data_IF_568299531117
#
_entry.id   IF_568299531117
#
_cell.length_a   1.000
_cell.length_b   1.000
_cell.length_c   1.000
_cell.angle_alpha   90.00
_cell.angle_beta   90.00
_cell.angle_gamma   90.00
#
_symmetry.space_group_name_H-M   'P 1'
#
loop_
_entity.id
_entity.type
_entity.pdbx_description
1 polymer ?
#
# COMPACT_ATOMS: atom_id res chain seq x y z
N UNK A 1 -41.17 -45.07 0.67
CA UNK A 1 -39.43 -44.51 -1.05
C UNK A 1 -38.20 -43.80 -0.08
N UNK A 2 -37.64 -44.60 0.38
CA UNK A 2 -36.41 -43.49 0.82
C UNK A 2 -35.95 -42.94 -0.13
N UNK A 3 -35.79 -41.43 0.30
CA UNK A 3 -35.21 -40.75 -0.20
C UNK A 3 -33.72 -40.58 -0.81
N UNK A 4 -33.11 -41.05 -1.46
CA UNK A 4 -31.80 -41.42 -2.18
C UNK A 4 -31.26 -39.83 -3.01
N UNK A 5 -30.31 -39.07 -2.13
CA UNK A 5 -30.36 -38.29 -2.31
C UNK A 5 -29.25 -38.20 -3.30
N UNK A 6 -27.89 -39.09 -2.72
CA UNK A 6 -26.69 -39.45 -3.81
C UNK A 6 -26.82 -39.81 -5.28
N UNK A 7 -27.84 -40.57 -5.22
CA UNK A 7 -27.88 -41.07 -7.12
C UNK A 7 -28.98 -39.98 -7.57
N UNK A 8 -29.38 -38.97 -6.83
CA UNK A 8 -30.12 -38.10 -7.53
C UNK A 8 -29.31 -37.09 -7.78
N UNK A 9 -28.69 -36.83 -7.10
CA UNK A 9 -27.01 -36.28 -7.26
C UNK A 9 -26.22 -35.93 -8.29
N UNK A 10 -25.78 -37.39 -8.40
CA UNK A 10 -25.15 -37.88 -8.99
C UNK A 10 -25.65 -38.17 -10.88
N UNK A 11 -27.24 -38.59 -10.48
CA UNK A 11 -28.04 -38.15 -12.24
C UNK A 11 -27.80 -36.58 -12.45
N UNK A 12 -28.07 -35.77 -11.88
CA UNK A 12 -28.52 -34.60 -12.17
C UNK A 12 -26.66 -33.49 -12.22
N UNK A 13 -25.81 -34.50 -11.25
CA UNK A 13 -24.52 -33.34 -12.44
C UNK A 13 -23.54 -34.20 -13.42
N UNK A 14 -24.54 -35.29 -13.70
CA UNK A 14 -23.85 -35.63 -14.90
C UNK A 14 -24.55 -35.05 -16.34
N UNK A 15 -26.02 -35.27 -15.87
CA UNK A 15 -26.78 -34.53 -16.97
C UNK A 15 -26.46 -33.48 -17.38
N UNK A 16 -26.12 -32.25 -15.94
CA UNK A 16 -25.67 -30.59 -16.45
C UNK A 16 -24.08 -30.96 -17.35
N UNK A 17 -23.27 -31.60 -17.10
CA UNK A 17 -22.02 -31.95 -17.63
C UNK A 17 -22.43 -32.26 -19.27
N UNK A 18 -23.34 -33.46 -19.46
CA UNK A 18 -23.45 -33.75 -20.89
C UNK A 18 -24.34 -32.67 -21.34
N UNK A 19 -25.22 -32.21 -21.24
CA UNK A 19 -26.06 -31.15 -21.99
C UNK A 19 -24.77 -29.62 -21.78
N UNK A 20 -24.10 -29.70 -21.12
CA UNK A 20 -23.68 -28.28 -21.02
C UNK A 20 -24.08 -27.26 -20.52
N UNK A 21 -25.08 -27.27 -19.50
CA UNK A 21 -26.63 -26.98 -19.32
C UNK A 21 -26.00 -25.39 -18.78
N UNK A 22 -24.81 -25.18 -18.29
CA UNK A 22 -24.15 -23.88 -17.91
C UNK A 22 -22.97 -23.16 -18.88
N UNK A 23 -23.75 -23.63 -19.96
CA UNK A 23 -22.61 -22.73 -20.86
C UNK A 23 -23.27 -21.98 -21.87
N UNK A 24 -22.74 -20.30 -21.35
CA UNK A 24 -22.92 -19.45 -21.92
C UNK A 24 -22.38 -18.95 -23.66
N UNK A 25 -23.37 -18.56 -24.50
CA UNK A 25 -22.80 -17.73 -25.54
C UNK A 25 -23.24 -16.00 -25.48
N UNK A 26 -22.76 -15.45 -26.07
CA UNK A 26 -23.42 -14.02 -26.26
C UNK A 26 -24.41 -13.77 -26.83
N UNK A 27 -25.54 -13.23 -26.02
CA UNK A 27 -27.35 -13.47 -26.61
C UNK A 27 -27.24 -12.21 -26.00
N UNK A 28 -27.23 -11.35 -27.18
CA UNK A 28 -28.02 -9.81 -27.29
C UNK A 28 -29.68 -9.36 -26.42
N UNK A 29 -30.43 -10.13 -26.73
CA UNK A 29 -31.88 -10.49 -26.45
C UNK A 29 -32.15 -10.51 -25.36
N UNK A 30 -31.40 -11.50 -24.45
CA UNK A 30 -31.59 -11.54 -22.82
C UNK A 30 -30.74 -10.42 -22.15
N UNK A 31 -30.72 -9.77 -20.77
CA UNK A 31 -30.24 -9.17 -20.05
C UNK A 31 -29.06 -9.77 -19.65
N UNK A 32 -27.68 -9.47 -19.48
CA UNK A 32 -26.71 -9.94 -19.20
C UNK A 32 -26.21 -10.13 -17.69
N UNK A 33 -25.90 -10.97 -17.16
CA UNK A 33 -25.54 -10.60 -15.91
C UNK A 33 -24.61 -11.89 -15.52
N UNK A 34 -23.12 -10.56 -15.10
CA UNK A 34 -21.91 -11.63 -14.75
C UNK A 34 -21.50 -12.01 -13.30
N UNK A 35 -21.19 -13.27 -12.85
CA UNK A 35 -20.76 -13.34 -11.73
C UNK A 35 -19.40 -13.95 -11.38
N UNK A 36 -18.47 -12.73 -10.70
CA UNK A 36 -17.30 -13.71 -10.66
C UNK A 36 -17.33 -13.94 -9.17
N UNK A 37 -16.14 -14.95 -9.20
CA UNK A 37 -15.84 -15.31 -7.69
C UNK A 37 -14.08 -15.17 -7.59
N UNK A 38 -13.41 -15.12 -6.55
CA UNK A 38 -12.45 -15.33 -6.86
C UNK A 38 -11.15 -16.29 -6.87
N UNK A 39 -10.89 -16.94 -7.53
CA UNK A 39 -10.07 -17.74 -8.64
C UNK A 39 -9.29 -18.80 -7.14
N UNK A 40 -9.33 -20.48 -6.70
CA UNK A 40 -8.59 -20.53 -5.83
C UNK A 40 -7.25 -20.61 -6.79
N UNK A 41 -6.04 -20.76 -5.37
CA UNK A 41 -5.07 -21.06 -5.36
C UNK A 41 -4.94 -22.71 -5.42
N UNK A 42 -4.10 -23.62 -6.33
CA UNK A 42 -4.53 -25.05 -6.45
C UNK A 42 -2.85 -25.46 -5.59
N UNK A 43 -2.34 -24.72 -4.49
CA UNK A 43 -1.13 -25.28 -3.84
C UNK A 43 -1.57 -26.00 -3.23
N UNK A 44 -2.99 -26.54 -3.04
CA UNK A 44 -3.04 -27.90 -1.99
C UNK A 44 -3.75 -29.26 -2.34
N UNK A 45 -3.59 -30.14 -1.85
CA UNK A 45 -4.48 -31.40 -2.17
C UNK A 45 -5.52 -31.56 -2.58
N UNK A 46 -6.22 -30.75 -2.22
CA UNK A 46 -7.93 -30.17 -2.33
C UNK A 46 -8.58 -28.92 -2.03
N UNK A 47 -9.73 -28.46 -2.54
CA UNK A 47 -10.30 -27.66 -1.39
C UNK A 47 -10.34 -27.75 -0.01
N UNK A 48 -10.17 -26.59 0.75
CA UNK A 48 -10.60 -26.59 2.01
C UNK A 48 -11.40 -25.57 2.36
N UNK A 49 -12.71 -26.14 3.52
CA UNK A 49 -14.22 -25.19 3.67
C UNK A 49 -14.21 -23.99 3.25
N UNK A 50 -13.47 -23.30 3.32
CA UNK A 50 -12.94 -21.58 3.16
C UNK A 50 -13.40 -21.31 1.76
N UNK A 51 -13.15 -21.97 0.09
CA UNK A 51 -13.51 -21.80 -0.92
C UNK A 51 -14.70 -22.03 -1.03
N UNK A 52 -15.61 -23.17 -0.58
CA UNK A 52 -16.93 -22.93 -0.91
C UNK A 52 -18.05 -22.04 -0.09
N UNK A 53 -17.58 -21.68 0.65
CA UNK A 53 -18.29 -20.40 1.51
C UNK A 53 -18.35 -19.24 0.55
N UNK A 54 -17.70 -18.79 -0.42
CA UNK A 54 -17.81 -17.70 -1.24
C UNK A 54 -19.02 -18.12 -2.21
N UNK A 55 -18.18 -19.39 -2.92
CA UNK A 55 -18.79 -19.73 -3.92
C UNK A 55 -20.40 -20.27 -3.79
N UNK A 56 -20.75 -20.92 -2.82
CA UNK A 56 -22.10 -21.23 -2.34
C UNK A 56 -22.77 -20.05 -2.63
N UNK A 57 -22.75 -18.78 -2.29
CA UNK A 57 -23.78 -17.78 -2.30
C UNK A 57 -23.54 -17.21 -3.73
N UNK A 58 -22.57 -16.77 -4.19
CA UNK A 58 -22.62 -16.48 -5.92
C UNK A 58 -22.82 -17.66 -6.98
N UNK A 59 -23.30 -18.99 -6.59
CA UNK A 59 -23.62 -19.79 -7.61
C UNK A 59 -25.11 -19.95 -7.27
N UNK A 60 -25.79 -19.90 -5.89
CA UNK A 60 -27.30 -19.43 -5.42
C UNK A 60 -27.75 -18.16 -6.46
N UNK A 61 -27.38 -17.32 -6.17
CA UNK A 61 -27.85 -15.81 -7.03
C UNK A 61 -27.41 -16.28 -8.55
N UNK A 62 -26.30 -16.68 -9.23
CA UNK A 62 -26.40 -16.94 -10.40
C UNK A 62 -27.23 -17.72 -11.04
N UNK A 63 -27.78 -18.79 -10.13
CA UNK A 63 -28.92 -19.59 -10.18
C UNK A 63 -30.37 -19.27 -10.61
N UNK A 64 -30.57 -18.33 -9.71
CA UNK A 64 -31.85 -17.46 -9.39
C UNK A 64 -31.76 -16.42 -10.60
N UNK A 65 -30.89 -15.51 -10.87
CA UNK A 65 -30.79 -14.55 -11.93
C UNK A 65 -30.76 -15.21 -13.31
N UNK A 66 -30.76 -16.61 -13.50
CA UNK A 66 -30.78 -17.49 -14.69
C UNK A 66 -32.34 -18.20 -14.86
N UNK A 67 -32.94 -18.19 -14.27
CA UNK A 67 -34.28 -18.53 -13.64
C UNK A 67 -35.66 -17.25 -13.61
N UNK A 68 -34.59 -16.10 -13.46
CA UNK A 68 -35.36 -14.77 -14.19
C UNK A 68 -34.58 -14.64 -15.64
N UNK A 69 -34.61 -15.81 -16.25
CA UNK A 69 -33.95 -14.71 -17.52
C UNK A 69 -33.31 -14.70 -17.70
N UNK A 70 -32.22 -14.00 -17.34
CA UNK A 70 -30.53 -13.31 -17.44
C UNK A 70 -29.51 -14.63 -18.27
N UNK A 71 -28.76 -13.63 -19.18
CA UNK A 71 -27.88 -14.43 -19.61
C UNK A 71 -26.68 -14.57 -18.55
N UNK A 72 -26.84 -15.32 -18.24
CA UNK A 72 -25.82 -15.65 -16.72
C UNK A 72 -24.47 -16.09 -17.70
N UNK A 73 -23.18 -15.26 -17.10
CA UNK A 73 -21.78 -15.66 -17.11
C UNK A 73 -21.28 -16.07 -16.06
N UNK A 74 -20.86 -17.06 -15.40
CA UNK A 74 -20.42 -17.05 -14.44
C UNK A 74 -19.35 -18.30 -14.60
N UNK A 75 -18.12 -17.72 -14.66
CA UNK A 75 -16.61 -18.27 -14.87
C UNK A 75 -16.22 -19.02 -13.84
N UNK A 76 -15.22 -19.70 -13.98
CA UNK A 76 -14.22 -20.29 -12.74
C UNK A 76 -12.69 -20.36 -13.29
N UNK A 77 -11.94 -20.39 -12.80
CA UNK A 77 -10.47 -20.59 -12.98
C UNK A 77 -9.94 -21.33 -11.72
N UNK A 78 -8.31 -20.85 -11.69
CA UNK A 78 -6.82 -21.02 -11.08
C UNK A 78 -6.09 -20.01 -11.07
N UNK A 79 -5.65 -18.98 -9.75
CA UNK A 79 -4.46 -18.44 -10.00
C UNK A 79 -3.25 -19.80 -9.63
N UNK A 80 -2.75 -19.92 -10.74
CA UNK A 80 -1.91 -21.45 -10.79
C UNK A 80 -0.37 -20.77 -11.03
N UNK A 81 0.14 -19.31 -10.23
CA UNK A 81 1.70 -19.06 -10.27
C UNK A 81 1.34 -19.10 -8.78
N UNK A 82 2.63 -18.69 -8.10
CA UNK A 82 3.21 -18.42 -7.32
C UNK A 82 4.13 -19.79 -5.90
N UNK A 83 4.60 -18.80 -4.87
CA UNK A 83 5.35 -19.55 -4.03
C UNK A 83 5.22 -21.09 -3.56
N UNK A 84 3.60 -21.33 -3.45
CA UNK A 84 3.81 -22.49 -2.90
C UNK A 84 4.09 -23.52 -3.95
N UNK A 85 3.66 -23.66 -4.86
CA UNK A 85 4.04 -24.50 -6.20
C UNK A 85 5.86 -24.31 -6.19
N UNK A 86 6.38 -23.31 -6.34
CA UNK A 86 7.63 -22.91 -6.68
C UNK A 86 8.79 -23.88 -5.57
N UNK A 87 8.10 -23.49 -4.06
CA UNK A 87 8.83 -24.21 -2.79
C UNK A 87 8.70 -26.16 -2.58
N UNK A 88 7.24 -26.31 -3.23
CA UNK A 88 7.20 -27.81 -3.57
C UNK A 88 7.64 -28.50 -4.31
N UNK A 89 8.25 -27.70 -5.34
CA UNK A 89 9.28 -28.19 -6.62
C UNK A 89 10.22 -28.24 -5.76
N UNK A 90 11.11 -27.14 -5.48
CA UNK A 90 12.87 -27.33 -5.02
C UNK A 90 12.62 -27.86 -3.74
N UNK A 91 11.30 -28.44 -3.20
CA UNK A 91 11.59 -29.90 -1.93
C UNK A 91 11.42 -31.11 -2.96
N UNK A 92 11.40 -31.12 -3.62
CA UNK A 92 10.66 -32.58 -4.11
C UNK A 92 11.32 -32.99 -5.67
N UNK A 93 12.08 -31.55 -5.72
CA UNK A 93 12.66 -32.39 -7.50
C UNK A 93 11.60 -32.04 -8.78
N UNK A 94 10.28 -31.74 -8.74
CA UNK A 94 9.23 -32.15 -9.72
C UNK A 94 9.15 -30.69 -10.17
N UNK A 95 9.10 -29.95 -11.31
CA UNK A 95 8.50 -29.01 -12.17
C UNK A 95 7.32 -28.60 -11.83
N UNK A 96 7.25 -27.45 -11.23
CA UNK A 96 6.00 -26.77 -10.80
C UNK A 96 4.39 -26.93 -11.46
N UNK A 97 4.59 -27.15 -12.95
CA UNK A 97 3.43 -27.76 -13.73
C UNK A 97 2.63 -28.76 -13.07
N UNK A 98 3.83 -29.81 -12.70
CA UNK A 98 2.99 -31.22 -12.68
C UNK A 98 2.35 -31.59 -11.69
N UNK A 99 2.74 -30.84 -10.49
CA UNK A 99 2.25 -30.63 -8.94
C UNK A 99 0.95 -29.95 -9.52
N UNK A 100 0.99 -28.34 -9.93
CA UNK A 100 -0.25 -27.82 -10.89
C UNK A 100 -1.41 -28.41 -11.24
N UNK A 101 -1.32 -29.33 -12.47
CA UNK A 101 -2.20 -30.02 -12.92
C UNK A 101 -2.84 -30.98 -12.35
N UNK A 102 -2.21 -31.53 -11.12
CA UNK A 102 -2.80 -32.90 -10.75
C UNK A 102 -3.17 -31.92 -9.54
N UNK A 103 -3.18 -30.69 -9.25
CA UNK A 103 -3.65 -29.58 -7.90
C UNK A 103 -5.34 -29.61 -8.54
N UNK A 104 -5.52 -28.72 -10.10
CA UNK A 104 -6.45 -28.58 -10.97
C UNK A 104 -7.33 -29.69 -11.22
N UNK A 105 -6.45 -30.44 -11.39
CA UNK A 105 -7.84 -31.25 -11.30
C UNK A 105 -8.65 -32.14 -10.14
N UNK A 106 -7.97 -32.01 -9.12
CA UNK A 106 -8.46 -32.91 -7.79
C UNK A 106 -9.49 -31.49 -7.61
N UNK A 107 -9.41 -30.03 -7.54
CA UNK A 107 -9.99 -28.51 -7.29
C UNK A 107 -10.99 -28.86 -8.42
N UNK A 108 -11.22 -29.31 -9.84
CA UNK A 108 -11.89 -29.47 -10.62
C UNK A 108 -13.25 -30.79 -10.09
N UNK A 109 -12.69 -31.69 -9.95
CA UNK A 109 -13.63 -32.69 -9.47
C UNK A 109 -14.11 -32.59 -8.42
N UNK A 110 -13.66 -31.79 -7.45
CA UNK A 110 -14.28 -31.45 -5.89
C UNK A 110 -15.75 -30.26 -6.10
N UNK A 111 -15.00 -29.28 -7.27
CA UNK A 111 -16.07 -28.20 -7.14
C UNK A 111 -17.08 -28.80 -7.98
N UNK A 112 -16.94 -29.87 -9.25
CA UNK A 112 -17.96 -31.00 -9.78
C UNK A 112 -18.79 -31.71 -9.05
N UNK A 113 -18.26 -31.95 -7.98
CA UNK A 113 -19.37 -33.13 -7.00
C UNK A 113 -19.97 -32.12 -6.16
N UNK A 114 -19.47 -30.84 -5.80
CA UNK A 114 -20.30 -29.82 -5.10
C UNK A 114 -21.51 -29.24 -5.83
N UNK A 115 -21.13 -29.10 -7.43
CA UNK A 115 -22.23 -28.94 -8.27
C UNK A 115 -22.68 -27.51 -8.73
N UNK A 116 -21.53 -27.15 -8.46
CA UNK A 116 -21.82 -25.55 -8.73
C UNK A 116 -21.76 -25.23 -10.30
N UNK A 117 -22.53 -24.02 -10.90
CA UNK A 117 -23.45 -23.63 -12.31
C UNK A 117 -22.16 -23.12 -12.83
N UNK A 118 -20.77 -23.43 -12.69
CA UNK A 118 -19.66 -22.44 -13.51
C UNK A 118 -19.58 -22.99 -15.11
N UNK A 119 -19.51 -21.95 -15.78
CA UNK A 119 -19.06 -21.84 -17.46
C UNK A 119 -18.33 -22.45 -17.28
N UNK A 120 -17.77 -23.75 -17.31
CA UNK A 120 -16.07 -24.47 -17.82
C UNK A 120 -15.64 -24.26 -19.09
N UNK A 121 -16.39 -23.84 -20.33
CA UNK A 121 -15.82 -23.46 -21.25
C UNK A 121 -15.35 -21.89 -21.18
N UNK A 122 -15.05 -21.62 -20.11
CA UNK A 122 -14.66 -20.18 -19.79
C UNK A 122 -13.45 -20.44 -18.65
N UNK A 123 -12.86 -21.81 -18.29
CA UNK A 123 -11.88 -21.47 -17.43
C UNK A 123 -10.89 -21.30 -17.56
N UNK A 124 -10.45 -20.36 -16.73
CA UNK A 124 -8.97 -19.59 -16.78
C UNK A 124 -8.25 -20.25 -15.99
N UNK A 125 -6.75 -20.10 -16.59
CA UNK A 125 -5.55 -20.93 -15.69
C UNK A 125 -4.77 -19.48 -15.61
N UNK A 126 -4.31 -19.05 -14.51
CA UNK A 126 -3.32 -17.77 -15.17
C UNK A 126 -1.70 -18.39 -15.60
N UNK A 127 -1.57 -19.69 -15.05
CA UNK A 127 -0.31 -19.81 -15.51
C UNK A 127 0.14 -20.09 -17.24
N UNK A 128 -1.46 -20.58 -18.05
CA UNK A 128 -1.22 -20.30 -19.17
C UNK A 128 -0.79 -19.08 -19.93
N UNK A 129 0.13 -19.70 -21.14
CA UNK A 129 0.83 -18.53 -22.13
C UNK A 129 -0.50 -17.71 -22.60
N UNK A 130 -1.60 -18.45 -22.99
CA UNK A 130 -2.54 -18.12 -23.58
C UNK A 130 -3.59 -16.87 -22.50
N UNK A 131 -3.35 -16.89 -21.29
CA UNK A 131 -3.56 -15.88 -20.66
C UNK A 131 -2.44 -14.69 -19.78
N UNK A 132 -1.22 -15.54 -19.70
CA UNK A 132 -0.27 -14.20 -18.86
C UNK A 132 0.00 -13.42 -20.29
N UNK A 133 0.03 -13.89 -21.77
CA UNK A 133 0.65 -13.02 -22.54
C UNK A 133 -0.09 -11.63 -22.53
N UNK A 134 -1.32 -11.66 -22.11
CA UNK A 134 -2.41 -10.23 -21.98
C UNK A 134 -1.59 -9.79 -20.50
N UNK A 135 -1.20 -9.91 -19.51
CA UNK A 135 -0.52 -9.25 -18.45
C UNK A 135 0.88 -9.04 -19.01
N UNK A 136 1.46 -9.40 -19.17
CA UNK A 136 2.96 -9.40 -20.14
C UNK A 136 2.32 -7.89 -21.14
N UNK A 137 1.43 -7.84 -22.01
CA UNK A 137 1.18 -6.59 -22.62
C UNK A 137 0.86 -5.30 -21.79
N UNK A 138 -0.25 -5.84 -20.70
CA UNK A 138 -0.46 -4.79 -19.81
C UNK A 138 0.59 -4.11 -18.86
N UNK A 139 1.48 -4.92 -18.85
CA UNK A 139 3.05 -4.43 -18.30
C UNK A 139 3.66 -3.55 -19.25
N UNK A 140 3.69 -3.99 -20.49
CA UNK A 140 4.26 -2.80 -21.56
C UNK A 140 4.12 -1.89 -22.03
N UNK A 141 2.51 -1.64 -21.88
CA UNK A 141 1.59 -0.46 -22.03
C UNK A 141 1.77 0.49 -20.87
N UNK A 142 1.61 -0.46 -19.45
CA UNK A 142 2.48 0.61 -18.30
C UNK A 142 3.59 1.41 -18.68
N UNK A 143 4.62 0.62 -19.13
CA UNK A 143 5.93 0.70 -19.34
C UNK A 143 6.04 2.11 -20.59
N UNK A 144 5.89 1.88 -21.37
CA UNK A 144 5.53 2.92 -22.41
C UNK A 144 4.39 4.14 -22.08
N UNK A 145 3.93 4.15 -21.27
CA UNK A 145 3.14 5.46 -20.80
C UNK A 145 3.87 6.28 -19.34
N UNK A 146 3.33 7.13 -18.88
CA UNK A 146 3.37 7.86 -18.04
C UNK A 146 1.92 8.92 -17.71
N UNK A 147 1.42 9.01 -16.75
CA UNK A 147 0.38 9.62 -16.13
C UNK A 147 0.07 11.30 -16.31
N UNK A 148 -0.51 11.56 -16.65
CA UNK A 148 -0.81 12.99 -17.28
C UNK A 148 -1.56 13.50 -16.12
N UNK A 149 -1.41 14.52 -15.42
CA UNK A 149 -2.84 14.68 -14.02
C UNK A 149 -3.37 15.46 -15.05
N UNK A 150 -2.81 16.81 -16.10
CA UNK A 150 -3.59 17.87 -16.82
C UNK A 150 -5.15 17.13 -17.63
N UNK A 151 -4.92 15.71 -18.15
CA UNK A 151 -5.64 15.09 -19.06
C UNK A 151 -6.29 14.01 -18.25
N UNK A 152 -5.79 13.88 -16.78
CA UNK A 152 -6.66 12.50 -16.51
C UNK A 152 -6.10 10.98 -16.85
N UNK A 153 -5.38 11.03 -17.51
CA UNK A 153 -5.21 9.33 -18.69
C UNK A 153 -3.60 9.38 -18.83
N UNK A 154 -3.37 8.44 -18.77
CA UNK A 154 -1.90 7.81 -19.05
C UNK A 154 -2.19 8.07 -21.00
N UNK A 155 -0.68 8.37 -21.05
CA UNK A 155 -0.10 9.24 -21.79
C UNK A 155 1.22 8.61 -22.96
N UNK A 156 0.88 8.28 -23.90
CA UNK A 156 2.33 7.56 -24.33
C UNK A 156 3.69 8.34 -24.16
N UNK A 157 4.50 7.39 -24.12
CA UNK A 157 6.09 8.09 -22.75
C UNK A 157 6.60 9.33 -23.89
N UNK A 158 6.30 8.76 -25.74
CA UNK A 158 6.67 9.84 -26.58
C UNK A 158 6.28 11.45 -26.49
N UNK A 159 4.97 11.64 -26.33
CA UNK A 159 4.44 12.75 -25.95
C UNK A 159 5.13 13.51 -25.07
N UNK A 160 5.68 12.76 -23.93
CA UNK A 160 6.67 13.54 -22.58
C UNK A 160 7.84 13.65 -23.17
N UNK A 161 9.03 12.80 -24.15
CA UNK A 161 9.86 13.26 -25.23
C UNK A 161 9.80 14.37 -25.26
N UNK A 162 8.57 14.43 -26.78
CA UNK A 162 8.29 15.67 -27.35
C UNK A 162 8.35 17.14 -26.59
N UNK A 163 7.74 16.71 -25.61
CA UNK A 163 7.40 18.37 -24.34
C UNK A 163 8.77 18.41 -24.00
N UNK A 164 9.89 17.53 -23.37
CA UNK A 164 11.22 18.22 -23.09
C UNK A 164 11.81 18.25 -23.85
N UNK A 165 12.03 17.89 -25.64
CA UNK A 165 12.62 18.50 -26.25
C UNK A 165 12.05 20.35 -26.93
N UNK A 166 10.71 20.24 -26.81
CA UNK A 166 10.27 21.39 -26.84
C UNK A 166 10.20 22.58 -25.62
N UNK A 167 10.17 22.32 -24.63
CA UNK A 167 9.84 23.59 -23.37
C UNK A 167 10.23 22.79 -21.63
N UNK A 168 11.27 21.59 -21.94
CA UNK A 168 11.43 21.02 -20.86
C UNK A 168 10.70 20.26 -19.76
N UNK A 169 10.41 20.89 -18.40
CA UNK A 169 9.66 20.17 -17.21
C UNK A 169 8.56 21.63 -18.15
N UNK A 170 8.82 22.83 -17.98
CA UNK A 170 7.93 24.12 -17.62
C UNK A 170 6.37 23.56 -17.87
N UNK A 171 5.92 24.10 -16.84
CA UNK A 171 4.25 23.61 -16.56
C UNK A 171 3.89 22.51 -16.96
N UNK A 172 4.72 21.14 -16.82
CA UNK A 172 4.11 19.90 -16.83
C UNK A 172 3.49 19.79 -15.17
N UNK A 173 2.51 18.80 -15.68
CA UNK A 173 1.56 18.22 -14.14
C UNK A 173 1.44 16.93 -14.98
N UNK A 174 2.27 16.00 -14.35
CA UNK A 174 2.28 14.96 -14.62
C UNK A 174 2.76 13.78 -13.32
N UNK A 175 2.26 12.36 -12.95
CA UNK A 175 2.72 11.73 -12.28
C UNK A 175 3.95 11.21 -11.90
N UNK A 176 4.78 11.70 -10.93
CA UNK A 176 6.71 11.25 -10.58
C UNK A 176 6.54 10.78 -9.93
N UNK A 177 7.88 10.37 -9.69
CA UNK A 177 8.75 9.86 -7.98
C UNK A 177 9.18 11.04 -7.58
N UNK A 178 10.20 11.86 -8.49
CA UNK A 178 10.27 13.05 -7.74
C UNK A 178 10.35 14.38 -8.61
N UNK A 179 10.26 15.28 -8.42
CA UNK A 179 9.81 16.73 -8.87
C UNK A 179 11.38 16.77 -9.67
N UNK A 180 11.32 16.98 -10.50
CA UNK A 180 12.27 17.66 -11.55
C UNK A 180 11.85 18.63 -12.37
N UNK A 181 13.24 19.68 -12.33
CA UNK A 181 13.44 20.81 -12.97
C UNK A 181 14.65 21.22 -14.31
N UNK A 182 14.19 21.57 -15.48
CA UNK A 182 15.14 21.43 -16.22
C UNK A 182 14.81 22.07 -17.48
N UNK A 183 15.36 22.85 -18.68
CA UNK A 183 15.11 23.50 -19.88
C UNK A 183 15.00 22.33 -21.22
N UNK A 184 14.64 22.95 -22.09
CA UNK A 184 14.63 21.81 -23.33
C UNK A 184 16.24 21.64 -23.94
N UNK A 185 17.26 22.77 -23.72
CA UNK A 185 18.21 22.78 -23.84
C UNK A 185 19.12 22.03 -22.68
N UNK A 186 19.09 21.69 -21.43
CA UNK A 186 19.42 21.04 -20.42
C UNK A 186 18.94 19.14 -20.80
N UNK A 187 17.62 19.07 -21.54
CA UNK A 187 17.59 17.37 -21.93
C UNK A 187 17.81 17.03 -23.19
N UNK A 188 18.35 18.01 -24.29
CA UNK A 188 18.60 17.89 -25.29
C UNK A 188 20.39 17.49 -25.22
N UNK A 189 20.84 17.95 -24.00
CA UNK A 189 22.80 17.98 -23.77
C UNK A 189 22.62 16.57 -23.04
N UNK A 190 21.45 15.82 -22.59
CA UNK A 190 21.83 14.62 -22.01
C UNK A 190 21.92 13.41 -22.71
N UNK A 191 22.57 12.52 -22.43
CA UNK A 191 22.79 11.09 -22.79
C UNK A 191 21.72 10.72 -22.93
N UNK A 192 21.86 9.62 -23.86
CA UNK A 192 20.12 8.35 -23.99
C UNK A 192 20.49 7.81 -22.51
N UNK A 193 21.06 7.50 -21.52
CA UNK A 193 21.38 6.87 -20.54
C UNK A 193 20.24 8.31 -19.71
N UNK A 194 21.18 9.07 -19.38
CA UNK A 194 20.59 9.97 -18.80
C UNK A 194 18.96 10.19 -19.01
N UNK A 195 18.45 10.10 -19.89
CA UNK A 195 17.30 10.45 -20.59
C UNK A 195 16.57 9.62 -20.26
N UNK A 196 16.74 8.41 -20.13
CA UNK A 196 15.97 7.12 -19.88
C UNK A 196 15.85 7.27 -17.78
N UNK A 197 17.01 7.62 -17.71
CA UNK A 197 17.17 7.57 -16.34
C UNK A 197 15.55 8.53 -15.71
N UNK A 198 15.56 9.46 -16.26
CA UNK A 198 14.41 10.91 -15.98
C UNK A 198 13.55 10.04 -16.71
N UNK A 199 13.02 9.52 -17.71
CA UNK A 199 11.69 8.58 -18.57
C UNK A 199 11.46 7.76 -17.17
N UNK A 200 12.16 6.64 -16.27
CA UNK A 200 11.82 6.06 -15.11
C UNK A 200 11.00 6.76 -14.06
N UNK A 201 11.38 8.27 -14.25
CA UNK A 201 10.78 9.19 -13.37
C UNK A 201 9.33 9.32 -13.46
N UNK A 202 8.86 9.25 -14.39
CA UNK A 202 7.18 9.10 -15.09
C UNK A 202 6.85 8.14 -15.63
N UNK A 203 7.45 6.67 -15.69
CA UNK A 203 6.84 5.57 -16.49
C UNK A 203 5.79 4.97 -15.61
N UNK A 204 4.64 4.70 -16.41
CA UNK A 204 3.65 3.77 -15.06
C UNK A 204 4.63 2.47 -14.62
N UNK A 205 5.01 2.07 -15.35
CA UNK A 205 5.87 0.89 -15.00
C UNK A 205 7.43 0.98 -14.71
N UNK A 206 8.47 1.20 -13.64
CA UNK A 206 9.46 1.75 -13.92
C UNK A 206 10.59 0.52 -12.74
N UNK A 207 11.48 1.22 -12.62
CA UNK A 207 12.25 0.27 -11.84
C UNK A 207 13.27 0.88 -10.54
N UNK A 208 13.43 0.99 -9.26
CA UNK A 208 13.89 1.53 -8.71
C UNK A 208 14.44 0.56 -7.49
N UNK A 209 15.59 1.28 -6.91
CA UNK A 209 16.32 0.24 -5.60
C UNK A 209 14.80 0.88 -4.33
N UNK A 210 14.56 -0.07 -3.71
CA UNK A 210 13.62 -0.37 -2.74
C UNK A 210 13.93 -1.07 -1.69
N UNK A 211 13.44 -1.11 -0.26
CA UNK A 211 13.50 -1.87 0.61
C UNK A 211 12.61 -2.84 0.71
N UNK A 212 13.16 -4.60 0.55
CA UNK A 212 12.15 -5.63 0.43
C UNK A 212 13.01 -6.50 1.41
N UNK A 213 11.48 -7.54 1.66
CA UNK A 213 11.76 -8.49 2.68
C UNK A 213 12.79 -9.62 2.13
N UNK A 214 13.15 -9.31 2.10
CA UNK A 214 14.33 -11.04 1.48
C UNK A 214 14.18 -12.05 2.54
N UNK A 215 14.14 -13.16 2.02
CA UNK A 215 14.02 -14.54 2.72
C UNK A 215 15.55 -15.20 1.90
N UNK A 216 16.91 -15.69 2.35
CA UNK A 216 17.55 -16.07 1.68
C UNK A 216 17.24 -17.64 1.53
N UNK A 217 16.58 -18.32 2.55
CA UNK A 217 16.39 -19.65 2.38
C UNK A 217 15.22 -20.00 1.39
N UNK A 218 14.42 -19.03 1.17
CA UNK A 218 13.27 -19.18 0.22
C UNK A 218 13.81 -18.63 -1.25
N UNK A 219 15.30 -17.80 -1.26
CA UNK A 219 15.70 -17.54 -2.21
C UNK A 219 14.70 -16.32 -2.62
N UNK A 220 13.93 -15.82 -2.31
CA UNK A 220 13.11 -14.92 -3.02
C UNK A 220 12.63 -13.73 -1.85
N UNK A 221 11.74 -12.73 -2.38
CA UNK A 221 10.78 -11.91 -2.30
C UNK A 221 9.87 -12.00 -1.57
N UNK A 222 9.73 -11.55 0.09
CA UNK A 222 8.41 -11.72 0.74
C UNK A 222 7.11 -10.28 0.52
N UNK A 223 5.73 -10.25 0.34
CA UNK A 223 5.08 -9.49 0.74
C UNK A 223 5.43 -9.07 2.56
N UNK A 224 5.28 -7.96 2.85
CA UNK A 224 4.95 -7.58 4.11
C UNK A 224 3.78 -8.49 4.85
N UNK A 225 2.38 -9.32 4.47
CA UNK A 225 1.96 -10.23 4.34
C UNK A 225 2.41 -11.89 4.92
N UNK A 226 3.39 -11.89 4.16
CA UNK A 226 4.02 -13.60 4.41
C UNK A 226 4.94 -13.23 5.00
N UNK A 227 5.68 -11.82 6.25
CA UNK A 227 6.47 -11.88 6.62
C UNK A 227 5.87 -11.97 8.27
N UNK A 228 6.10 -12.85 9.45
CA UNK A 228 5.95 -12.33 10.86
C UNK A 228 7.08 -12.69 11.66
N UNK A 229 6.83 -11.98 12.92
CA UNK A 229 7.79 -11.94 13.89
C UNK A 229 9.43 -11.61 13.06
N UNK A 230 9.69 -10.92 12.17
CA UNK A 230 11.20 -11.21 11.59
C UNK A 230 11.43 -12.65 10.65
N UNK A 231 9.61 -13.67 10.41
CA UNK A 231 10.17 -14.55 9.89
C UNK A 231 9.42 -14.96 9.18
N UNK A 232 9.41 -15.80 8.15
CA UNK A 232 8.39 -16.04 6.95
C UNK A 232 7.59 -16.85 7.08
N UNK A 233 6.60 -16.43 6.88
CA UNK A 233 4.74 -17.86 7.10
C UNK A 233 5.49 -19.14 6.61
N UNK A 234 5.74 -19.02 5.84
CA UNK A 234 6.48 -20.48 5.22
C UNK A 234 7.90 -20.90 5.47
N UNK A 235 8.02 -21.73 6.68
CA UNK A 235 8.77 -22.43 6.70
C UNK A 235 9.97 -21.91 7.93
N UNK A 236 9.00 -20.43 8.76
CA UNK A 236 9.66 -19.82 9.95
C UNK A 236 11.23 -19.50 9.47
N UNK A 237 11.30 -19.13 8.37
CA UNK A 237 13.04 -18.37 8.13
C UNK A 237 13.08 -17.49 8.48
N UNK A 238 14.75 -16.76 8.92
CA UNK A 238 14.80 -15.33 9.24
C UNK A 238 14.57 -14.59 8.03
N UNK A 239 14.05 -13.29 7.88
CA UNK A 239 13.38 -12.45 6.80
C UNK A 239 14.46 -11.00 6.85
N UNK A 240 15.30 -10.77 5.81
CA UNK A 240 16.17 -9.52 5.97
C UNK A 240 15.41 -8.30 5.23
N UNK A 241 15.40 -7.05 5.78
CA UNK A 241 15.20 -5.93 5.09
C UNK A 241 16.84 -5.48 4.22
N UNK A 242 16.50 -5.64 2.90
CA UNK A 242 17.59 -5.87 1.97
C UNK A 242 17.39 -4.78 0.89
N UNK A 243 17.72 -3.73 0.65
CA UNK A 243 17.91 -2.82 -0.54
C UNK A 243 18.01 -3.53 -1.78
N UNK A 244 17.47 -3.45 -2.83
CA UNK A 244 17.12 -4.38 -4.41
C UNK A 244 16.32 -3.29 -5.40
N UNK A 245 17.08 -3.54 -6.14
CA UNK A 245 16.27 -3.21 -7.82
C UNK A 245 15.03 -4.19 -8.24
N UNK A 246 14.22 -3.46 -7.94
CA UNK A 246 12.71 -4.37 -8.08
C UNK A 246 11.84 -3.48 -9.41
N UNK A 247 11.04 -3.95 -9.98
CA UNK A 247 10.17 -3.60 -10.73
C UNK A 247 9.08 -2.39 -9.70
N UNK A 248 8.51 -1.89 -10.15
CA UNK A 248 7.66 -1.14 -9.17
C UNK A 248 6.33 -0.83 -10.32
N UNK A 249 4.72 -0.45 -9.89
CA UNK A 249 3.63 0.10 -10.72
C UNK A 249 3.27 1.20 -9.24
N UNK A 250 3.40 2.43 -10.86
CA UNK A 250 3.15 3.84 -10.14
C UNK A 250 1.53 3.54 -9.92
N UNK A 251 0.96 2.82 -8.75
CA UNK A 251 -0.54 2.73 -8.84
C UNK A 251 -1.24 4.16 -7.77
N UNK A 252 -0.63 4.64 -7.33
CA UNK A 252 -0.45 6.00 -6.44
C UNK A 252 -1.15 6.82 -7.61
N UNK A 253 -0.24 7.40 -9.31
CA UNK A 253 -1.12 8.26 -10.01
C UNK A 253 -2.45 7.82 -10.44
N UNK A 254 -3.16 6.64 -9.78
CA UNK A 254 -4.59 6.22 -9.53
C UNK A 254 -5.29 6.51 -8.68
N UNK A 255 -4.57 6.89 -7.81
CA UNK A 255 -5.23 7.12 -6.16
C UNK A 255 -6.51 7.63 -5.93
N UNK A 256 -6.41 9.08 -6.27
CA UNK A 256 -7.66 10.21 -6.63
C UNK A 256 -8.53 9.42 -7.49
N UNK A 257 -8.31 9.38 -8.65
CA UNK A 257 -9.12 8.72 -8.96
C UNK A 257 -10.20 7.46 -9.31
N UNK A 258 -9.48 6.42 -8.36
CA UNK A 258 -9.93 5.38 -7.49
C UNK A 258 -10.67 5.65 -6.40
N UNK A 259 -10.60 6.87 -5.78
CA UNK A 259 -11.26 7.33 -4.39
C UNK A 259 -12.79 8.10 -5.10
N UNK A 260 -12.19 8.52 -6.26
CA UNK A 260 -13.51 9.58 -6.99
C UNK A 260 -14.83 8.14 -7.29
N UNK A 261 -14.09 7.17 -7.55
CA UNK A 261 -14.87 5.78 -8.49
C UNK A 261 -15.79 5.52 -7.73
N UNK A 262 -15.40 5.15 -6.62
CA UNK A 262 -16.12 4.55 -5.63
C UNK A 262 -17.38 5.42 -5.28
N UNK A 263 -17.95 6.56 -5.47
CA UNK A 263 -19.00 6.88 -5.46
C UNK A 263 -19.85 6.22 -6.76
N UNK A 264 -19.63 5.62 -7.66
CA UNK A 264 -20.26 5.64 -8.67
C UNK A 264 -20.93 4.63 -8.90
N UNK A 265 -20.20 3.55 -7.41
CA UNK A 265 -20.70 1.73 -7.02
C UNK A 265 -21.43 1.82 -6.77
N UNK A 266 -22.52 0.46 -6.91
CA UNK A 266 -23.58 0.25 -6.09
C UNK A 266 -23.45 -0.62 -5.05
N UNK A 267 -22.09 -0.28 -4.21
CA UNK A 267 -21.52 -1.06 -3.08
C UNK A 267 -22.11 -0.25 -1.82
N UNK A 268 -21.86 -0.82 -0.66
CA UNK A 268 -22.78 -0.87 0.54
C UNK A 268 -21.81 0.54 0.92
N UNK A 269 -22.22 1.26 2.05
CA UNK A 269 -20.91 2.32 2.88
C UNK A 269 -19.85 1.97 3.61
N UNK A 270 -20.24 0.86 3.96
CA UNK A 270 -19.19 0.04 4.79
C UNK A 270 -18.32 -0.65 3.85
N UNK A 271 -18.18 -0.96 2.92
CA UNK A 271 -17.63 -1.26 1.71
C UNK A 271 -16.73 -0.25 1.16
N UNK A 272 -17.32 0.68 1.13
CA UNK A 272 -16.93 2.08 0.43
C UNK A 272 -15.60 2.84 1.11
N UNK A 273 -16.14 2.62 2.16
CA UNK A 273 -15.33 3.57 3.65
C UNK A 273 -14.28 2.55 4.18
N UNK A 274 -14.49 1.17 3.95
CA UNK A 274 -12.63 0.31 3.72
C UNK A 274 -12.29 0.75 2.80
N UNK A 275 -12.60 0.69 1.63
CA UNK A 275 -11.59 1.25 0.27
C UNK A 275 -11.42 2.58 0.20
N UNK A 276 -11.99 3.35 0.95
CA UNK A 276 -11.23 5.45 1.41
C UNK A 276 -10.46 5.12 2.18
N UNK A 277 -10.46 4.13 3.34
CA UNK A 277 -9.42 4.30 4.32
C UNK A 277 -8.49 3.40 3.78
N UNK A 278 -8.55 2.21 2.93
CA UNK A 278 -7.18 2.13 2.47
C UNK A 278 -6.63 2.60 1.18
N UNK A 279 -7.20 3.65 0.79
CA UNK A 279 -6.16 4.50 -0.47
C UNK A 279 -6.26 5.36 0.06
N UNK A 280 -6.69 6.07 1.45
CA UNK A 280 -5.98 6.85 2.35
C UNK A 280 -5.25 8.32 2.09
N UNK A 281 -5.88 8.81 1.68
CA UNK A 281 -6.37 10.17 0.94
C UNK A 281 -5.98 11.17 2.16
N UNK A 282 -4.75 11.94 2.08
CA UNK A 282 -4.35 12.57 3.63
C UNK A 282 -4.09 13.96 2.83
N UNK A 283 -4.67 15.13 3.83
CA UNK A 283 -4.10 16.53 3.33
C UNK A 283 -3.52 17.34 5.19
N UNK A 284 -2.24 17.91 4.70
CA UNK A 284 -1.78 18.69 5.44
C UNK A 284 -0.65 19.65 4.98
N UNK A 285 0.18 19.77 5.68
CA UNK A 285 1.08 20.92 5.30
C UNK A 285 2.36 19.95 5.57
N UNK A 286 3.52 20.62 4.91
CA UNK A 286 5.30 20.29 4.48
C UNK A 286 5.89 21.44 5.54
N UNK A 287 6.01 20.52 6.17
CA UNK A 287 7.42 21.70 7.14
C UNK A 287 8.72 21.53 7.27
N UNK A 288 9.49 22.61 7.44
CA UNK A 288 10.74 22.33 7.27
C UNK A 288 11.45 22.85 9.17
N UNK A 289 12.16 21.88 9.21
CA UNK A 289 13.20 22.42 10.91
C UNK A 289 14.50 22.51 10.39
N UNK A 290 14.77 23.27 10.64
CA UNK A 290 16.21 23.76 10.56
C UNK A 290 16.96 22.74 12.04
N UNK A 291 18.16 22.27 11.13
CA UNK A 291 19.06 21.22 12.16
C UNK A 291 20.18 22.09 12.86
N UNK A 292 19.74 22.43 14.47
CA UNK A 292 21.20 22.93 14.81
C UNK A 292 22.36 22.91 14.38
N UNK A 293 23.07 23.64 14.26
CA UNK A 293 24.66 23.44 13.79
C UNK A 293 24.79 22.99 12.46
N UNK A 294 23.96 22.95 11.53
CA UNK A 294 24.01 22.73 10.38
C UNK A 294 22.78 23.39 9.59
N UNK A 295 23.30 23.56 8.15
CA UNK A 295 22.72 23.81 6.71
C UNK A 295 21.51 23.13 6.48
N UNK A 296 21.16 22.23 7.15
CA UNK A 296 20.13 21.17 6.84
C UNK A 296 18.95 21.30 7.27
N UNK A 297 17.87 20.53 6.61
CA UNK A 297 16.56 20.86 7.31
C UNK A 297 15.58 19.86 7.01
N UNK A 298 15.12 19.13 8.20
CA UNK A 298 14.53 18.00 8.49
C UNK A 298 13.08 18.30 8.02
N UNK A 299 12.66 18.04 6.87
CA UNK A 299 11.07 18.00 6.30
C UNK A 299 10.18 16.80 6.95
N UNK A 300 9.05 17.19 7.39
CA UNK A 300 8.11 16.57 7.79
C UNK A 300 6.63 16.97 7.18
N UNK A 301 5.57 16.06 6.99
CA UNK A 301 4.29 16.42 6.69
C UNK A 301 3.43 15.98 7.93
N UNK A 302 2.48 16.88 8.02
CA UNK A 302 1.63 17.11 9.46
C UNK A 302 0.26 17.29 8.72
N UNK A 303 -0.71 16.29 9.24
CA UNK A 303 -2.29 16.81 9.33
C UNK A 303 -2.76 17.96 10.14
N UNK A 304 -2.00 18.04 11.46
CA UNK A 304 -2.12 19.12 12.41
C UNK A 304 -1.38 20.30 12.77
N UNK A 305 -1.31 20.59 11.55
CA UNK A 305 -0.07 21.92 11.54
C UNK A 305 -0.75 23.34 12.55
N UNK A 306 -1.96 22.88 13.06
CA UNK A 306 -2.35 24.16 13.58
C UNK A 306 -1.42 23.78 15.36
N UNK A 307 -0.90 22.39 15.51
CA UNK A 307 -0.20 22.07 16.94
C UNK A 307 1.06 22.20 16.64
N UNK A 308 1.43 22.95 16.05
CA UNK A 308 2.97 23.24 15.66
C UNK A 308 4.04 23.58 16.81
N UNK A 309 2.87 24.80 17.30
CA UNK A 309 3.67 25.27 19.24
C UNK A 309 3.76 24.25 20.19
N UNK A 310 2.57 23.18 20.01
CA UNK A 310 2.88 22.24 20.96
C UNK A 310 3.86 20.82 20.72
N UNK A 311 4.76 21.80 19.61
CA UNK A 311 5.89 20.68 19.37
C UNK A 311 7.13 20.57 20.40
N UNK A 312 7.64 19.36 20.98
CA UNK A 312 8.74 19.52 22.09
C UNK A 312 9.26 18.33 21.42
N UNK A 313 9.49 17.69 20.27
CA UNK A 313 10.35 17.02 20.12
C UNK A 313 9.87 16.59 18.51
N UNK A 314 11.89 16.01 17.84
CA UNK A 314 11.26 14.89 16.42
C UNK A 314 11.61 14.06 16.61
N UNK A 315 10.77 12.94 16.12
CA UNK A 315 11.29 11.29 15.56
C UNK A 315 11.39 11.15 14.72
N UNK A 316 12.72 10.65 13.61
CA UNK A 316 12.47 9.69 12.66
C UNK A 316 12.51 8.41 12.88
N UNK A 317 12.09 7.66 11.99
CA UNK A 317 12.23 6.36 11.32
C UNK A 317 13.96 5.74 11.62
N UNK A 318 14.00 4.63 11.95
CA UNK A 318 15.40 3.93 12.22
C UNK A 318 16.46 4.13 10.74
N UNK A 319 15.28 3.75 9.86
CA UNK A 319 15.62 3.29 8.42
C UNK A 319 16.15 5.15 7.83
N UNK A 320 16.00 6.07 8.02
CA UNK A 320 16.05 6.96 7.77
C UNK A 320 17.46 7.53 6.99
N UNK A 321 17.68 8.20 6.32
CA UNK A 321 19.20 7.99 5.66
C UNK A 321 19.84 8.92 6.24
N UNK A 322 19.39 9.69 7.01
CA UNK A 322 19.87 11.04 7.99
C UNK A 322 20.42 10.29 9.66
N UNK A 323 19.61 9.46 9.80
CA UNK A 323 20.29 8.51 10.90
C UNK A 323 21.68 8.44 11.43
N UNK A 324 22.31 8.14 10.91
CA UNK A 324 24.11 8.59 10.83
C UNK A 324 24.52 9.57 11.21
N UNK A 325 24.01 10.62 10.11
CA UNK A 325 24.21 12.03 10.29
C UNK A 325 24.22 12.78 11.47
N UNK A 326 22.89 12.85 11.82
CA UNK A 326 22.17 13.16 12.82
C UNK A 326 22.40 12.74 14.28
N UNK A 327 23.05 11.39 14.53
CA UNK A 327 23.59 10.76 15.36
C UNK A 327 24.89 11.13 16.27
N UNK A 328 25.17 11.72 17.00
CA UNK A 328 26.22 12.29 17.52
C UNK A 328 27.09 11.09 18.12
N UNK A 329 28.65 11.40 18.56
CA UNK A 329 29.57 10.10 18.70
C UNK A 329 29.28 9.41 20.11
N UNK A 330 28.93 10.35 21.30
CA UNK A 330 28.37 9.44 22.43
C UNK A 330 26.99 8.78 21.87
N UNK A 331 25.92 9.18 21.18
CA UNK A 331 24.98 8.21 20.69
C UNK A 331 24.91 6.80 19.89
N UNK A 332 26.01 6.99 19.29
CA UNK A 332 26.40 5.86 18.19
C UNK A 332 26.29 4.78 18.70
N UNK A 333 26.40 4.18 19.66
CA UNK A 333 26.21 3.15 19.98
C UNK A 333 25.02 2.37 20.29
N UNK A 334 24.02 3.41 20.76
CA UNK A 334 22.84 3.26 21.55
C UNK A 334 22.17 3.24 19.82
N UNK A 335 21.98 4.29 19.21
CA UNK A 335 21.37 4.38 18.29
C UNK A 335 21.66 2.80 17.26
N UNK A 336 22.72 2.70 16.79
CA UNK A 336 23.47 1.21 16.03
C UNK A 336 22.59 -0.20 16.72
N UNK A 337 22.65 -0.40 18.27
CA UNK A 337 21.72 -1.52 18.60
C UNK A 337 20.50 -1.07 18.65
N UNK A 338 19.97 0.11 18.54
CA UNK A 338 18.41 0.25 18.33
C UNK A 338 17.88 0.20 16.96
N UNK A 339 18.78 0.40 15.59
CA UNK A 339 18.64 -0.03 14.49
C UNK A 339 18.49 -1.60 14.36
N UNK A 340 19.63 -1.98 15.03
CA UNK A 340 19.61 -2.98 14.39
C UNK A 340 18.14 -3.87 15.21
N UNK A 341 17.54 -3.63 16.56
CA UNK A 341 16.53 -4.36 17.17
C UNK A 341 15.43 -4.08 16.01
N UNK A 342 15.26 -2.60 15.47
CA UNK A 342 14.01 -2.48 14.75
C UNK A 342 14.24 -3.04 13.69
N UNK A 343 15.32 -3.33 12.82
CA UNK A 343 15.23 -4.30 11.62
C UNK A 343 14.65 -5.42 11.43
N UNK A 344 14.65 -6.20 12.71
CA UNK A 344 13.65 -7.33 13.40
C UNK A 344 12.27 -7.48 13.31
N UNK A 345 11.97 -6.53 13.65
CA UNK A 345 10.33 -6.27 12.89
C UNK A 345 9.54 -5.60 11.89
N UNK A 346 8.27 -6.08 11.73
CA UNK A 346 7.89 -5.90 9.97
C UNK A 346 7.12 -4.10 10.62
N UNK A 347 7.00 -4.03 9.47
CA UNK A 347 6.20 -2.09 9.56
C UNK A 347 4.84 -2.51 10.07
N UNK A 348 3.71 -3.38 9.85
CA UNK A 348 2.81 -4.25 9.76
C UNK A 348 2.71 -4.38 11.99
N UNK A 349 3.70 -4.97 12.68
CA UNK A 349 4.17 -5.33 13.91
C UNK A 349 4.47 -3.61 14.37
N UNK A 350 4.80 -3.18 13.53
CA UNK A 350 5.22 -2.00 14.56
C UNK A 350 3.87 -1.00 14.62
N UNK A 351 3.14 -0.82 13.47
CA UNK A 351 2.23 -0.27 13.14
C UNK A 351 0.88 -0.97 14.17
N UNK A 352 0.52 -2.34 13.98
CA UNK A 352 0.10 -2.82 15.15
C UNK A 352 0.24 -3.03 17.29
N UNK A 353 1.32 -2.41 17.24
CA UNK A 353 2.02 -2.80 18.30
C UNK A 353 1.95 -1.12 19.24
N UNK A 354 0.76 -0.60 19.10
CA UNK A 354 0.89 0.99 20.07
C UNK A 354 1.24 1.04 21.12
N UNK A 355 1.33 0.05 22.21
CA UNK A 355 2.04 -0.13 23.44
C UNK A 355 3.02 -0.17 23.78
N UNK A 356 3.82 -0.63 23.07
CA UNK A 356 5.26 -0.84 23.20
C UNK A 356 5.82 1.22 23.02
N UNK A 357 6.51 1.67 24.22
CA UNK A 357 7.13 2.21 23.38
C UNK A 357 8.93 2.23 23.48
N UNK A 358 9.31 2.79 22.57
CA UNK A 358 10.87 2.56 22.47
C UNK A 358 11.61 3.79 21.39
N UNK A 359 12.77 4.20 21.58
CA UNK A 359 13.25 4.98 20.98
C UNK A 359 14.77 4.93 21.59
N UNK A 360 15.58 6.13 20.59
CA UNK A 360 16.85 6.68 21.17
C UNK A 360 17.07 8.13 20.83
N UNK A 361 17.98 8.94 21.70
CA UNK A 361 18.26 9.73 21.19
C UNK A 361 19.18 9.86 20.31
N UNK A 362 19.48 11.21 19.48
CA UNK A 362 20.34 10.75 18.46
C UNK A 362 21.41 11.89 19.04
N UNK A 363 21.33 12.71 20.08
CA UNK A 363 22.26 13.51 20.51
C UNK A 363 22.14 15.61 19.94
N UNK A 364 21.23 15.03 18.46
CA UNK A 364 20.93 16.75 17.88
C UNK A 364 20.28 17.23 17.87
N UNK A 365 19.53 18.12 17.79
CA UNK A 365 18.50 19.30 17.98
C UNK A 365 17.75 19.50 16.27
N UNK A 366 16.39 19.67 16.25
CA UNK A 366 16.06 20.70 15.76
C UNK A 366 15.08 21.99 15.93
N UNK A 367 15.15 23.12 15.41
CA UNK A 367 14.68 24.23 15.56
C UNK A 367 13.27 24.65 15.15
N UNK A 368 12.28 24.43 16.14
CA UNK A 368 11.17 24.82 15.49
C UNK A 368 10.75 26.05 15.02
N UNK A 369 9.81 26.27 14.00
CA UNK A 369 9.97 27.22 12.92
C UNK A 369 9.39 28.38 13.47
N UNK A 370 8.46 28.25 14.83
CA UNK A 370 7.16 28.83 14.96
C UNK A 370 7.94 29.66 16.54
N UNK A 371 8.34 28.68 17.22
CA UNK A 371 8.80 29.49 18.74
C UNK A 371 10.35 29.81 18.79
N UNK A 372 11.40 28.68 17.88
CA UNK A 372 12.48 28.99 17.60
C UNK A 372 13.20 28.02 18.39
N UNK A 373 12.47 27.59 19.24
CA UNK A 373 13.47 26.76 20.79
C UNK A 373 13.69 25.21 19.95
N UNK A 374 14.98 24.73 20.47
CA UNK A 374 15.56 23.80 19.86
C UNK A 374 14.65 22.11 20.57
N UNK A 375 14.59 21.65 20.11
CA UNK A 375 13.83 20.46 20.04
C UNK A 375 14.50 19.28 19.79
N UNK A 376 15.16 18.05 20.86
CA UNK A 376 15.43 16.71 20.59
C UNK A 376 14.89 16.10 19.23
N UNK A 377 16.17 15.43 18.99
CA UNK A 377 15.56 14.54 17.79
C UNK A 377 15.74 13.02 18.16
N UNK A 378 14.93 12.31 18.22
CA UNK A 378 14.62 10.43 18.42
C UNK A 378 14.84 9.87 17.06
N UNK A 379 15.37 8.53 17.19
CA UNK A 379 14.51 7.59 16.60
C UNK A 379 13.84 6.51 16.97
N UNK A 380 12.63 6.41 16.48
CA UNK A 380 12.15 5.41 17.21
C UNK A 380 11.03 4.64 15.82
N UNK A 381 10.85 3.26 16.40
CA UNK A 381 10.13 2.11 15.45
C UNK A 381 8.48 2.33 15.28
N UNK A 382 8.19 3.39 15.58
CA UNK A 382 6.46 4.07 15.65
C UNK A 382 6.51 4.73 14.46
N UNK A 383 7.72 5.62 13.84
CA UNK A 383 7.70 6.02 12.82
C UNK A 383 8.23 4.95 11.60
N UNK A 384 7.38 5.44 10.62
CA UNK A 384 7.73 4.59 9.41
C UNK A 384 8.49 5.17 8.16
N UNK A 385 9.29 4.83 7.62
CA UNK A 385 10.64 5.52 6.62
C UNK A 385 9.49 5.18 4.83
N UNK A 386 8.24 4.81 4.97
CA UNK A 386 7.93 4.44 3.37
C UNK A 386 6.61 5.60 4.24
N UNK A 387 6.11 6.39 4.93
CA UNK A 387 4.98 7.12 5.14
C UNK A 387 5.80 8.33 5.71
N UNK A 388 4.89 9.53 4.33
CA UNK A 388 5.71 10.74 4.60
C UNK A 388 7.14 11.21 3.89
N UNK A 389 7.77 11.68 4.85
CA UNK A 389 9.15 11.92 4.58
C UNK A 389 9.84 10.70 6.01
N UNK A 390 9.53 9.94 6.57
CA UNK A 390 9.88 8.65 7.38
C UNK A 390 10.63 10.34 8.76
N UNK A 391 10.47 11.11 9.04
CA UNK A 391 10.11 11.84 10.13
C UNK A 391 8.99 12.80 10.32
N UNK A 392 8.47 12.91 11.45
CA UNK A 392 7.31 13.43 12.05
C UNK A 392 7.92 14.82 13.61
N UNK A 393 7.01 15.39 13.69
CA UNK A 393 7.11 16.37 14.59
C UNK A 393 6.00 15.58 15.39
N UNK A 394 6.60 15.56 16.60
CA UNK A 394 5.40 15.00 17.77
C UNK A 394 5.25 16.33 18.61
N UNK A 395 3.50 15.93 19.09
CA UNK A 395 3.06 16.54 19.86
C UNK A 395 2.20 15.85 20.79
N UNK A 396 3.07 15.69 21.85
CA UNK A 396 2.40 14.76 23.14
C UNK A 396 0.96 15.08 23.91
N UNK A 397 0.96 16.69 23.74
CA UNK A 397 -0.24 17.20 23.91
C UNK A 397 -1.41 16.24 23.66
N UNK A 398 -1.68 16.13 22.18
CA UNK A 398 -2.60 16.02 21.33
C UNK A 398 -2.31 14.62 20.50
N UNK A 399 -1.26 13.55 20.68
CA UNK A 399 -1.04 12.11 20.14
C UNK A 399 -1.03 11.36 21.17
N UNK A 400 -1.46 10.80 21.14
CA UNK A 400 -1.60 9.54 22.47
C UNK A 400 0.05 8.67 22.30
N UNK A 401 0.34 8.38 21.17
CA UNK A 401 1.61 7.90 21.09
C UNK A 401 2.72 8.74 21.21
N UNK A 402 3.13 10.19 20.95
CA UNK A 402 3.86 10.75 21.22
C UNK A 402 3.97 11.32 22.98
N UNK A 403 2.30 10.95 23.41
CA UNK A 403 2.03 11.39 25.07
C UNK A 403 2.85 10.26 25.51
N UNK A 404 2.97 9.41 25.24
CA UNK A 404 3.64 7.73 25.74
C UNK A 404 4.90 7.35 25.91
N UNK A 405 5.51 8.40 24.92
CA UNK A 405 6.58 8.40 24.39
C UNK A 405 6.96 9.79 25.34
N UNK A 406 6.63 10.76 25.04
CA UNK A 406 7.54 11.68 26.22
C UNK A 406 6.70 11.47 27.69
N UNK A 407 5.97 10.95 27.84
CA UNK A 407 6.35 9.93 29.24
C UNK A 407 6.85 9.16 29.99
N UNK A 408 7.78 8.46 28.97
CA UNK A 408 8.72 7.70 28.77
C UNK A 408 9.87 8.02 29.20
N UNK A 409 10.55 8.68 28.32
CA UNK A 409 11.75 10.02 28.36
C UNK A 409 11.87 11.29 28.97
N UNK A 410 10.83 11.40 30.05
CA UNK A 410 10.67 12.49 30.31
C UNK A 410 10.97 13.84 29.55
N UNK A 411 9.87 14.01 28.60
CA UNK A 411 10.22 15.22 27.53
C UNK A 411 9.04 16.09 27.97
N UNK A 412 8.84 17.27 27.95
CA UNK A 412 8.39 18.47 27.85
C UNK A 412 7.12 17.81 27.36
N UNK A 413 5.60 18.38 27.74
CA UNK A 413 4.07 18.11 27.38
C UNK A 413 3.39 19.80 27.38
N UNK A 414 3.26 20.15 26.43
CA UNK A 414 2.41 21.51 25.87
C UNK A 414 0.75 21.38 25.38
N UNK A 415 0.41 21.77 26.30
CA UNK A 415 -1.27 21.80 25.58
C UNK A 415 -1.48 22.51 24.46
N UNK A 416 -2.00 22.51 23.28
CA UNK A 416 -1.91 23.70 22.30
C UNK A 416 -3.68 24.01 22.21
N UNK A 417 -4.48 22.68 22.86
CA UNK A 417 -6.06 22.79 22.09
C UNK A 417 -6.66 22.87 23.50
N UNK A 418 -7.44 23.59 23.95
CA UNK A 418 -8.18 24.01 25.34
C UNK A 418 -8.88 22.50 25.39
N UNK A 419 -8.84 22.01 26.89
CA UNK A 419 -9.73 20.86 27.00
C UNK A 419 -8.72 19.46 27.32
N UNK A 420 -9.78 18.80 28.02
CA UNK A 420 -8.85 17.49 28.49
C UNK A 420 -7.80 17.97 29.94
N UNK A 421 -7.09 16.62 30.63
CA UNK A 421 -6.03 16.74 31.49
C UNK A 421 -5.36 15.95 31.03
N UNK A 422 -3.62 16.69 31.07
CA UNK A 422 -2.84 16.02 30.13
C UNK A 422 -1.69 15.39 31.34
N UNK A 423 -2.56 15.68 32.59
CA UNK A 423 -1.13 15.06 33.56
C UNK A 423 -1.67 13.16 33.74
N UNK A 424 -3.00 12.97 33.13
CA UNK A 424 -3.46 11.48 32.68
C UNK A 424 -3.18 10.89 31.49
N UNK A 425 -3.86 11.63 30.22
CA UNK A 425 -3.56 11.23 29.43
C UNK A 425 -3.48 11.93 28.01
N UNK A 426 -3.00 11.87 26.71
CA UNK A 426 -3.13 13.25 25.79
C UNK A 426 -4.88 13.55 25.48
N UNK A 427 -4.59 14.72 24.84
CA UNK A 427 -6.40 15.40 24.42
C UNK A 427 -5.85 15.35 22.63
N UNK A 428 -6.60 14.10 22.64
CA UNK A 428 -6.67 13.72 20.92
C UNK A 428 -7.73 14.75 20.30
N UNK A 429 -8.54 15.57 20.49
CA UNK A 429 -9.71 16.02 20.73
C UNK A 429 -9.35 17.00 18.71
N UNK A 430 -9.88 16.98 17.77
CA UNK A 430 -9.94 17.62 16.38
C UNK A 430 -10.74 18.72 16.50
N UNK A 431 -11.39 18.88 17.45
CA UNK A 431 -11.78 20.29 17.42
C UNK A 431 -11.69 21.28 19.06
N UNK A 432 -11.68 22.51 19.49
CA UNK A 432 -11.35 23.19 20.27
C UNK A 432 -10.77 24.43 20.43
N UNK A 433 -10.52 25.67 21.24
CA UNK A 433 -9.71 26.72 20.72
C UNK A 433 -8.21 26.54 21.13
N UNK A 434 -7.44 27.04 20.35
CA UNK A 434 -6.33 27.03 19.93
C UNK A 434 -5.95 27.88 21.21
N UNK A 435 -4.62 27.34 22.56
CA UNK A 435 -3.93 27.80 23.60
C UNK A 435 -2.58 28.03 23.31
N UNK A 436 -1.52 28.56 24.25
CA UNK A 436 -0.09 28.80 23.89
C UNK A 436 0.12 28.65 22.84
N UNK A 437 -0.63 29.41 21.64
CA UNK A 437 -0.22 29.13 20.31
C UNK A 437 -0.19 30.32 19.37
N UNK A 438 0.19 31.14 20.07
CA UNK A 438 0.61 32.68 19.88
C UNK A 438 0.16 33.36 18.84
N UNK A 439 -0.13 33.19 17.61
CA UNK A 439 -0.67 34.08 16.62
C UNK A 439 -2.05 33.24 16.30
N UNK A 440 -2.64 32.18 16.52
CA UNK A 440 -3.43 31.15 16.76
C UNK A 440 -4.06 31.28 18.02
N UNK A 441 -3.85 31.67 18.61
CA UNK A 441 -4.61 31.64 20.38
C UNK A 441 -5.95 31.98 20.65
N UNK A 442 -6.97 31.29 20.69
CA UNK A 442 -8.42 31.78 20.80
C UNK A 442 -9.44 31.28 19.41
N UNK A 443 -8.08 30.60 18.06
CA UNK A 443 -8.67 30.67 17.23
C UNK A 443 -9.85 29.19 17.27
N UNK A 444 -10.74 28.78 16.75
CA UNK A 444 -10.98 27.42 16.44
C UNK A 444 -10.22 26.66 15.54
N UNK A 445 -10.27 25.07 15.77
CA UNK A 445 -8.85 24.43 15.52
C UNK A 445 -8.97 24.89 14.04
N UNK A 446 -10.51 24.48 12.72
CA UNK A 446 -10.26 24.71 11.22
C UNK A 446 -9.73 26.18 11.20
N UNK A 447 -9.80 26.88 12.05
CA UNK A 447 -9.73 28.25 11.36
C UNK A 447 -8.11 28.87 11.60
N UNK A 448 -7.95 27.76 12.89
CA UNK A 448 -6.35 28.18 13.31
C UNK A 448 -5.22 26.99 11.80
N UNK A 449 -5.79 26.32 11.13
CA UNK A 449 -5.36 25.06 10.33
C UNK A 449 -5.08 26.38 9.25
N UNK A 450 -6.41 26.82 8.88
CA UNK A 450 -6.25 27.77 7.89
C UNK A 450 -5.35 29.11 8.07
N UNK A 451 -5.14 29.60 8.98
CA UNK A 451 -4.24 30.72 9.29
C UNK A 451 -2.60 30.21 9.31
N UNK A 452 -2.19 29.31 10.01
CA UNK A 452 -1.43 28.37 10.04
C UNK A 452 -0.72 27.84 8.63
N UNK A 453 -1.17 27.49 7.73
CA UNK A 453 -0.92 27.19 6.80
C UNK A 453 -0.78 28.35 5.61
N UNK A 454 -1.21 29.58 5.59
CA UNK A 454 -0.71 30.79 5.37
C UNK A 454 0.30 31.39 5.68
N UNK A 455 0.94 30.95 6.94
CA UNK A 455 2.23 31.46 7.74
C UNK A 455 3.46 30.96 7.39
N UNK A 456 2.78 29.25 6.71
CA UNK A 456 4.01 28.25 6.62
C UNK A 456 4.16 28.70 4.96
N UNK A 457 3.49 28.67 3.89
CA UNK A 457 3.78 29.14 2.55
C UNK A 457 4.50 30.41 2.53
N UNK A 458 3.90 31.79 3.54
CA UNK A 458 4.79 32.18 3.43
C UNK A 458 6.73 32.64 4.10
N UNK A 459 6.84 31.87 4.86
CA UNK A 459 7.91 31.63 5.64
C UNK A 459 8.90 30.81 4.53
N UNK A 460 8.70 29.92 3.48
CA UNK A 460 9.14 29.00 3.19
C UNK A 460 8.82 27.65 2.94
#
# INVERSE_FOLDING_TARGET
MEYNFKEIEAKWQRRWQEEETYRVEADPTRPKFYVLDMFPYPSGAGLHVGHPLGYIASDIYSRYKRLCGFNVLHPMGYDAFGLPAEQYAIQTGQHPAVTTERNIARYREQLDKIGFSFDWHREVRTCDPSYYKWTQWAFLEMFKHYYDRSTDKAEPIEKLVARFEAQGTEGLDAACTQEMRFTADEWKSKTEEEREQILQNYRLAFRADTMVNWCPQLGTVLANDEVKDGLSERGGFPVEQKRMKQWLLRVTAYAQRMLDGLERLEWSDSLKEIQRNWIGRSEGAQVFFDIQGSDRKLEIFTTRPDTIFGVTFMVIAPEHEWVHDLTTSEQRAAVEEYIAQAKKRSERERIAETKRVSGVATGSYAINPFTGKAIPIYISDYVLAGYGTGAIMAVPAHDSRDYAFARHFGLEIIPVVEGGDIEKESYDAKSGKLINSDLLDGLDVKEAIGRILGEIERRG
#
